data_IF_270164329976
#
_entry.id   IF_270164329976
#
_cell.length_a   1.000
_cell.length_b   1.000
_cell.length_c   1.000
_cell.angle_alpha   90.00
_cell.angle_beta   90.00
_cell.angle_gamma   90.00
#
_symmetry.space_group_name_H-M   'P 1'
#
loop_
_entity.id
_entity.type
_entity.pdbx_description
1 polymer ?
#
# COMPACT_ATOMS: atom_id res chain seq x y z
N UNK A 1 -19.74 26.15 -19.99
CA UNK A 1 -20.86 24.71 -19.15
C UNK A 1 -19.73 24.30 -17.90
N UNK A 2 -19.74 24.19 -16.91
CA UNK A 2 -19.31 23.75 -15.68
C UNK A 2 -19.34 22.76 -15.86
N UNK A 3 -18.05 21.98 -15.66
CA UNK A 3 -18.12 20.16 -15.49
C UNK A 3 -19.06 20.17 -14.22
N UNK A 4 -19.67 18.70 -14.13
CA UNK A 4 -20.17 18.24 -13.16
C UNK A 4 -18.89 17.66 -12.38
N UNK A 5 -18.26 18.39 -10.83
CA UNK A 5 -17.74 17.87 -10.27
C UNK A 5 -18.17 16.54 -10.08
N UNK A 6 -17.71 15.08 -10.16
CA UNK A 6 -17.42 13.83 -10.34
C UNK A 6 -16.94 13.65 -8.51
N UNK A 7 -18.47 13.69 -8.13
CA UNK A 7 -17.94 13.59 -6.18
C UNK A 7 -17.77 12.34 -6.30
N UNK A 8 -16.54 11.66 -5.78
CA UNK A 8 -16.23 10.35 -5.72
C UNK A 8 -16.98 9.59 -4.86
N UNK A 9 -17.39 8.66 -4.86
CA UNK A 9 -18.60 7.73 -3.98
C UNK A 9 -17.60 7.61 -3.11
N UNK A 10 -17.91 7.87 -1.54
CA UNK A 10 -18.00 7.63 -0.31
C UNK A 10 -18.16 5.99 -0.16
N UNK A 11 -16.66 5.38 0.00
CA UNK A 11 -16.56 4.28 0.05
C UNK A 11 -16.32 3.42 1.41
N UNK A 12 -17.43 2.92 1.84
CA UNK A 12 -17.84 2.47 3.05
C UNK A 12 -16.55 1.38 3.73
N UNK A 13 -15.69 1.81 5.11
CA UNK A 13 -15.13 0.62 5.67
C UNK A 13 -15.15 -0.77 5.21
N UNK A 14 -14.04 -1.51 4.97
CA UNK A 14 -14.82 -3.21 4.52
C UNK A 14 -15.03 -3.51 6.03
N UNK A 15 -16.26 -4.42 6.21
CA UNK A 15 -16.67 -5.24 6.92
C UNK A 15 -15.67 -6.05 7.81
N UNK A 16 -15.62 -6.61 9.11
CA UNK A 16 -14.98 -7.65 9.54
C UNK A 16 -14.53 -9.10 8.57
N UNK A 17 -16.05 -9.56 7.91
CA UNK A 17 -15.91 -10.51 7.39
C UNK A 17 -15.43 -10.48 5.61
N UNK A 18 -15.10 -9.07 5.42
CA UNK A 18 -14.50 -9.05 3.91
C UNK A 18 -12.85 -9.17 3.25
N UNK A 19 -11.94 -9.70 4.79
CA UNK A 19 -10.75 -9.88 4.64
C UNK A 19 -10.46 -11.08 5.99
N UNK A 20 -9.06 -11.77 6.24
CA UNK A 20 -8.55 -12.07 6.77
C UNK A 20 -8.08 -11.72 8.16
N UNK A 21 -8.46 -12.47 9.32
CA UNK A 21 -7.67 -11.45 10.69
C UNK A 21 -6.76 -11.15 10.12
N UNK A 22 -5.95 -11.59 10.01
CA UNK A 22 -4.17 -11.03 9.41
C UNK A 22 -4.06 -9.62 9.37
N UNK A 23 -5.45 -9.07 8.52
CA UNK A 23 -5.17 -7.83 7.79
C UNK A 23 -5.71 -6.71 9.43
N UNK A 24 -6.17 -7.54 10.35
CA UNK A 24 -7.18 -5.88 11.05
C UNK A 24 -6.15 -5.18 11.55
N UNK A 25 -4.91 -5.48 11.79
CA UNK A 25 -3.90 -4.52 12.16
C UNK A 25 -4.05 -3.24 11.19
N UNK A 26 -3.78 -3.91 9.85
CA UNK A 26 -3.55 -2.97 8.68
C UNK A 26 -5.28 -1.99 8.85
N UNK A 27 -6.04 -2.23 8.73
CA UNK A 27 -7.17 -1.93 8.37
C UNK A 27 -7.86 -1.27 9.76
N UNK A 28 -7.55 -1.38 10.75
CA UNK A 28 -7.72 -0.85 12.12
C UNK A 28 -6.82 0.53 12.10
N UNK A 29 -5.80 0.56 11.48
CA UNK A 29 -4.91 1.90 11.62
C UNK A 29 -5.58 2.95 10.63
N UNK A 30 -6.09 2.48 9.42
CA UNK A 30 -7.39 3.67 8.79
C UNK A 30 -7.82 4.56 9.09
N UNK A 31 -7.54 5.91 9.26
CA UNK A 31 -9.00 7.12 9.86
C UNK A 31 -9.81 6.86 8.82
N UNK A 32 -11.44 7.08 9.56
CA UNK A 32 -12.47 7.65 8.97
C UNK A 32 -12.93 6.95 8.03
N UNK A 33 -13.26 7.08 6.74
CA UNK A 33 -13.89 6.34 5.66
C UNK A 33 -13.62 6.67 4.05
N UNK A 34 -13.11 7.66 3.98
CA UNK A 34 -12.50 8.48 2.73
C UNK A 34 -10.93 7.80 2.41
N UNK A 35 -11.10 6.60 1.78
CA UNK A 35 -9.98 5.95 1.91
C UNK A 35 -9.05 6.69 0.53
N UNK A 36 -9.81 6.86 -0.44
CA UNK A 36 -9.23 7.58 -1.39
C UNK A 36 -8.43 9.50 -1.28
N UNK A 37 -9.04 9.59 -0.34
CA UNK A 37 -8.37 11.11 -0.05
C UNK A 37 -7.19 10.68 0.95
N UNK A 38 -7.56 9.36 2.23
CA UNK A 38 -6.13 8.88 2.79
C UNK A 38 -4.95 8.18 1.89
N UNK A 39 -5.38 7.59 0.85
CA UNK A 39 -4.08 7.31 0.05
C UNK A 39 -3.48 8.43 -0.61
N UNK A 40 -3.57 9.09 -0.79
CA UNK A 40 -3.92 10.66 -1.48
C UNK A 40 -2.95 11.36 -0.58
N UNK A 41 -3.26 11.69 0.73
CA UNK A 41 -2.54 12.10 2.31
C UNK A 41 -1.10 11.58 2.34
N UNK A 42 -1.45 10.59 2.59
CA UNK A 42 -0.63 9.32 2.83
C UNK A 42 1.33 9.53 1.87
N UNK A 43 0.41 9.29 0.34
CA UNK A 43 1.34 9.63 -0.71
C UNK A 43 2.48 11.17 -0.30
N UNK A 44 1.27 12.25 0.34
CA UNK A 44 2.32 13.19 0.64
C UNK A 44 3.13 13.06 1.69
N UNK A 45 2.19 12.66 2.72
CA UNK A 45 3.14 12.32 3.85
C UNK A 45 4.41 11.54 3.95
N UNK A 46 4.29 10.49 3.27
CA UNK A 46 5.65 9.93 2.95
C UNK A 46 6.92 10.73 2.07
N UNK A 47 6.29 11.07 0.83
CA UNK A 47 7.28 12.01 0.45
C UNK A 47 7.58 13.32 1.16
N UNK A 48 7.13 13.71 1.85
CA UNK A 48 7.86 14.67 3.34
C UNK A 48 8.57 13.92 4.22
N UNK A 49 8.27 12.67 4.68
CA UNK A 49 8.82 12.23 5.92
C UNK A 49 10.66 11.49 4.87
N UNK A 50 10.56 11.06 3.48
CA UNK A 50 11.87 10.81 2.98
C UNK A 50 12.63 11.61 1.69
N UNK A 51 11.80 13.15 1.94
CA UNK A 51 12.84 14.34 1.76
C UNK A 51 13.53 14.42 2.65
N UNK A 52 14.96 14.95 1.70
CA UNK A 52 15.97 15.01 2.06
C UNK A 52 16.91 13.80 2.57
N UNK A 53 16.44 12.66 2.61
CA UNK A 53 17.54 11.41 2.99
C UNK A 53 18.54 11.48 2.12
N UNK A 54 19.15 10.81 2.48
CA UNK A 54 20.78 10.78 1.66
C UNK A 54 21.03 9.01 1.78
N UNK A 55 21.89 8.59 1.27
CA UNK A 55 22.29 7.35 0.49
C UNK A 55 22.49 6.12 2.09
N UNK A 56 23.15 7.17 2.86
CA UNK A 56 23.46 6.42 4.25
C UNK A 56 22.11 6.11 5.17
N UNK A 57 21.42 6.69 4.98
CA UNK A 57 20.24 6.87 5.71
C UNK A 57 19.35 5.66 5.45
N UNK A 58 18.89 5.75 3.75
CA UNK A 58 18.61 4.59 2.96
C UNK A 58 19.34 3.31 3.49
N UNK A 59 20.81 3.24 3.42
CA UNK A 59 21.22 1.51 3.62
C UNK A 59 21.40 1.44 5.62
N UNK A 60 20.70 2.49 6.31
CA UNK A 60 20.58 2.35 7.55
C UNK A 60 19.66 1.16 8.02
N UNK A 61 19.74 0.50 8.92
CA UNK A 61 19.41 -0.91 9.87
C UNK A 61 19.21 -0.45 11.16
N UNK A 62 18.20 -0.75 11.79
CA UNK A 62 18.23 -0.44 13.15
C UNK A 62 18.15 -1.28 14.41
N UNK A 63 18.86 -2.69 13.14
CA UNK A 63 19.06 -3.94 13.85
C UNK A 63 19.91 -4.77 13.07
N UNK A 64 20.84 -5.57 13.14
CA UNK A 64 21.49 -6.61 12.24
C UNK A 64 20.48 -7.13 11.08
N UNK A 65 19.66 -7.57 11.35
CA UNK A 65 18.62 -8.91 10.82
C UNK A 65 17.12 -8.05 10.38
N UNK A 66 17.30 -6.30 10.59
CA UNK A 66 15.77 -5.94 9.86
C UNK A 66 16.34 -5.19 8.57
N UNK A 67 15.51 -5.12 7.89
CA UNK A 67 15.51 -4.78 6.61
C UNK A 67 16.34 -2.96 6.65
N UNK A 68 16.78 -2.71 5.92
CA UNK A 68 17.36 -1.08 5.59
C UNK A 68 15.96 -0.28 5.42
N UNK A 69 16.27 1.34 4.78
CA UNK A 69 15.90 1.65 4.52
C UNK A 69 14.76 1.87 3.21
N UNK A 70 15.91 1.37 2.47
CA UNK A 70 15.60 1.01 1.28
C UNK A 70 14.99 -0.18 1.11
N UNK A 71 14.93 -1.44 1.41
CA UNK A 71 14.58 -2.18 1.83
C UNK A 71 12.78 -2.25 1.91
N UNK A 72 12.54 -1.89 3.25
CA UNK A 72 11.65 -1.67 3.05
C UNK A 72 9.99 -1.14 2.58
N UNK A 73 11.10 0.64 2.07
CA UNK A 73 10.00 1.05 0.87
C UNK A 73 9.99 0.58 -0.36
N UNK A 74 10.99 -0.46 -0.69
CA UNK A 74 10.91 -1.39 -1.74
C UNK A 74 9.84 -2.59 -1.22
N UNK A 75 9.72 -2.95 0.00
CA UNK A 75 8.76 -3.59 0.36
C UNK A 75 7.47 -3.27 0.11
N UNK A 76 6.91 -1.65 0.74
CA UNK A 76 6.08 -1.15 0.67
C UNK A 76 5.75 -1.00 -1.21
N UNK A 77 6.33 -0.72 -1.96
CA UNK A 77 5.80 -0.68 -3.46
C UNK A 77 5.56 -2.10 -3.90
N UNK A 78 6.67 -3.27 -4.14
CA UNK A 78 6.56 -4.75 -4.19
C UNK A 78 4.58 -5.00 -3.81
N UNK A 79 4.98 -4.95 -2.21
CA UNK A 79 3.12 -5.02 -2.26
C UNK A 79 1.91 -4.34 -2.59
N UNK A 80 2.14 -2.95 -3.00
CA UNK A 80 1.17 -1.57 -3.26
C UNK A 80 0.86 -2.95 -4.63
N UNK A 81 1.81 -3.09 -5.33
CA UNK A 81 1.49 -3.47 -6.61
C UNK A 81 0.76 -4.83 -6.65
N UNK A 82 1.11 -5.66 -5.81
CA UNK A 82 0.16 -7.21 -5.51
C UNK A 82 -1.46 -6.75 -5.21
N UNK A 83 -1.34 -5.76 -3.76
CA UNK A 83 -2.30 -5.15 -3.48
C UNK A 83 -3.27 -5.13 -5.02
N UNK A 84 -2.91 -4.15 -5.39
CA UNK A 84 -3.21 -3.63 -7.14
C UNK A 84 -3.72 -4.38 -7.63
N UNK A 85 -2.46 -5.14 -8.53
CA UNK A 85 -3.23 -6.15 -9.18
C UNK A 85 -4.27 -7.09 -8.49
N UNK A 86 -4.56 -7.25 -7.44
CA UNK A 86 -5.55 -8.62 -7.08
C UNK A 86 -6.81 -7.51 -7.18
N UNK A 87 -6.68 -6.63 -6.48
CA UNK A 87 -7.65 -5.64 -6.58
C UNK A 87 -8.76 -5.39 -7.92
N UNK A 88 -7.59 -5.01 -8.94
CA UNK A 88 -7.99 -4.69 -10.44
C UNK A 88 -9.07 -6.11 -10.89
N UNK A 89 -8.19 -7.53 -10.36
CA UNK A 89 -8.43 -8.70 -10.95
C UNK A 89 -9.84 -9.11 -10.54
N UNK A 90 -10.01 -8.96 -8.99
CA UNK A 90 -11.59 -9.29 -8.82
C UNK A 90 -12.55 -8.02 -8.97
N UNK A 91 -12.06 -6.37 -9.21
CA UNK A 91 -12.90 -5.59 -9.90
C UNK A 91 -13.52 -5.97 -11.28
N UNK A 92 -12.79 -6.54 -11.96
CA UNK A 92 -13.05 -6.96 -13.20
C UNK A 92 -13.60 -8.30 -13.11
N UNK A 93 -14.48 -8.97 -11.74
CA UNK A 93 -14.72 -10.53 -12.00
C UNK A 93 -14.09 -11.35 -11.83
N UNK A 94 -12.89 -11.35 -12.27
CA UNK A 94 -11.92 -12.71 -11.74
C UNK A 94 -12.12 -13.59 -10.63
N UNK A 95 -12.72 -14.65 -11.07
CA UNK A 95 -12.81 -15.35 -9.68
C UNK A 95 -11.81 -16.89 -9.46
N UNK A 96 -10.63 -16.91 -9.85
CA UNK A 96 -9.29 -17.49 -10.33
C UNK A 96 -8.74 -17.17 -8.96
N UNK A 97 -8.26 -18.15 -8.35
CA UNK A 97 -7.83 -17.98 -6.64
C UNK A 97 -6.05 -17.17 -7.00
N UNK A 98 -6.25 -15.93 -6.30
CA UNK A 98 -4.82 -16.22 -6.46
C UNK A 98 -3.79 -15.70 -5.24
N UNK A 99 -2.44 -16.40 -5.45
CA UNK A 99 -1.83 -16.49 -4.55
C UNK A 99 -0.84 -15.66 -3.61
N UNK A 100 -0.27 -16.58 -2.91
CA UNK A 100 0.25 -15.55 -1.74
C UNK A 100 1.38 -15.61 -2.30
N UNK A 101 2.39 -14.24 -1.20
CA UNK A 101 4.01 -14.39 -1.66
C UNK A 101 4.41 -14.00 0.01
N UNK A 102 5.83 -14.85 0.23
CA UNK A 102 6.66 -14.35 1.14
C UNK A 102 7.60 -13.43 1.10
N UNK A 103 7.26 -12.23 1.62
CA UNK A 103 7.23 -10.81 1.97
C UNK A 103 9.32 -10.78 1.87
N UNK A 104 9.92 -11.82 2.99
CA UNK A 104 11.15 -11.68 2.91
C UNK A 104 12.13 -12.57 1.90
N UNK A 105 11.53 -13.45 0.92
CA UNK A 105 12.17 -13.82 -0.08
C UNK A 105 12.12 -12.77 -1.10
N UNK A 106 10.87 -11.84 -1.70
CA UNK A 106 10.67 -10.94 -2.15
C UNK A 106 11.83 -9.60 -1.79
N UNK A 107 12.00 -9.06 -0.67
CA UNK A 107 13.05 -8.14 -0.44
C UNK A 107 14.66 -8.83 -0.34
N UNK A 108 15.21 -10.15 -0.08
CA UNK A 108 15.98 -10.83 -0.60
C UNK A 108 16.75 -10.86 -1.55
N UNK A 109 15.61 -10.94 -2.94
CA UNK A 109 15.74 -11.60 -4.02
C UNK A 109 15.60 -10.02 -4.79
N UNK A 110 15.36 -9.05 -4.08
CA UNK A 110 15.46 -7.75 -4.74
C UNK A 110 16.19 -7.39 -5.12
N UNK A 111 16.43 -5.73 -6.16
CA UNK A 111 18.04 -5.12 -5.79
C UNK A 111 17.53 -4.17 -5.09
N UNK A 112 16.74 -3.87 -3.99
CA UNK A 112 16.57 -2.93 -3.03
C UNK A 112 17.63 -1.89 -2.83
N UNK A 113 18.42 -3.05 -2.08
CA UNK A 113 19.64 -2.44 -1.38
C UNK A 113 20.95 -1.96 -2.17
N UNK A 114 20.97 -2.09 -3.56
CA UNK A 114 22.14 -1.31 -4.37
C UNK A 114 21.49 -0.22 -5.58
N UNK A 115 20.03 -0.11 -5.36
CA UNK A 115 19.63 0.91 -5.82
C UNK A 115 19.58 2.33 -5.03
N UNK A 116 19.56 3.44 -5.93
CA UNK A 116 19.92 4.69 -5.32
C UNK A 116 17.91 4.73 -4.19
N UNK A 117 18.35 6.02 -3.36
CA UNK A 117 17.34 5.75 -3.07
C UNK A 117 15.78 7.13 -3.51
N UNK A 118 16.67 7.78 -4.21
CA UNK A 118 15.85 8.62 -4.75
C UNK A 118 15.11 7.71 -5.80
N UNK A 119 15.50 6.93 -6.51
CA UNK A 119 14.69 5.51 -7.82
C UNK A 119 13.69 5.05 -6.87
N UNK A 120 14.11 4.59 -5.78
CA UNK A 120 13.09 4.24 -4.71
C UNK A 120 11.73 4.55 -4.23
N UNK A 121 11.85 6.06 -4.44
CA UNK A 121 11.29 6.89 -4.27
C UNK A 121 10.30 7.38 -5.22
N UNK A 122 11.02 7.37 -6.58
CA UNK A 122 10.52 7.16 -7.53
C UNK A 122 9.27 5.99 -7.97
N UNK A 123 9.23 5.25 -7.53
CA UNK A 123 9.26 4.16 -7.83
C UNK A 123 7.90 4.50 -6.90
N UNK A 124 8.27 4.22 -5.69
CA UNK A 124 6.51 4.65 -4.76
C UNK A 124 5.81 6.12 -5.29
N UNK A 125 6.18 6.75 -5.28
CA UNK A 125 5.39 7.42 -6.18
C UNK A 125 4.72 6.99 -7.86
N UNK A 126 5.17 6.59 -8.48
CA UNK A 126 4.84 5.88 -9.67
C UNK A 126 3.41 4.83 -9.11
N UNK A 127 4.31 4.04 -8.42
CA UNK A 127 3.24 2.83 -8.19
C UNK A 127 2.10 3.82 -7.58
N UNK A 128 1.81 4.56 -6.14
CA UNK A 128 0.69 5.34 -5.81
C UNK A 128 -0.08 6.20 -7.07
N UNK A 129 0.43 6.71 -7.80
CA UNK A 129 -0.39 6.89 -8.66
C UNK A 129 -1.19 6.19 -9.39
N UNK A 130 -0.54 5.06 -10.10
CA UNK A 130 -1.06 3.45 -10.39
C UNK A 130 -2.82 3.45 -9.65
N UNK A 131 -1.83 3.24 -8.31
CA UNK A 131 -3.39 2.67 -7.34
C UNK A 131 -4.43 3.46 -7.36
N UNK A 132 -4.17 4.63 -7.02
CA UNK A 132 -5.05 5.65 -7.13
C UNK A 132 -5.96 5.95 -7.82
N UNK A 133 -5.16 5.90 -9.35
CA UNK A 133 -5.53 5.85 -10.59
C UNK A 133 -6.92 4.73 -10.83
N UNK A 134 -6.10 3.59 -10.46
CA UNK A 134 -7.20 2.18 -10.41
C UNK A 134 -8.26 2.52 -9.28
N UNK A 135 -8.62 2.66 -8.46
CA UNK A 135 -9.39 2.83 -7.51
C UNK A 135 -10.05 3.86 -7.58
N UNK A 136 -10.04 5.07 -8.10
CA UNK A 136 -10.92 6.27 -9.01
C UNK A 136 -11.99 5.96 -10.19
N UNK A 137 -11.00 4.97 -10.86
CA UNK A 137 -12.69 4.40 -11.59
C UNK A 137 -12.99 3.15 -11.86
N UNK A 138 -13.10 2.35 -10.49
CA UNK A 138 -13.82 1.80 -10.30
C UNK A 138 -15.62 2.46 -9.40
N UNK A 139 -16.60 1.88 -10.33
CA UNK A 139 -18.03 2.29 -9.79
C UNK A 139 -17.98 1.59 -8.19
N UNK A 140 -19.33 1.61 -8.01
CA UNK A 140 -19.86 1.19 -6.90
C UNK A 140 -19.71 -0.70 -6.90
N UNK A 141 -20.15 -0.70 -7.95
CA UNK A 141 -20.03 -2.63 -8.07
C UNK A 141 -19.03 -3.38 -7.81
N UNK A 142 -17.97 -2.80 -9.15
CA UNK A 142 -16.69 -3.51 -8.62
C UNK A 142 -15.87 -3.02 -7.07
N UNK A 143 -16.19 -2.14 -6.24
CA UNK A 143 -15.81 -1.75 -4.84
C UNK A 143 -16.33 -3.10 -3.80
N UNK A 144 -17.59 -3.76 -4.09
CA UNK A 144 -18.29 -4.72 -3.44
C UNK A 144 -18.22 -5.77 -4.30
N UNK A 145 -16.76 -6.20 -5.00
CA UNK A 145 -16.95 -7.34 -5.68
C UNK A 145 -15.88 -7.94 -4.94
N UNK A 146 -15.95 -9.13 -4.22
CA UNK A 146 -14.77 -10.29 -3.55
C UNK A 146 -14.47 -11.59 -4.25
N UNK A 147 -13.18 -11.87 -3.95
CA UNK A 147 -12.05 -13.03 -4.16
C UNK A 147 -11.40 -13.61 -3.50
N UNK A 148 -10.80 -14.53 -3.95
CA UNK A 148 -9.51 -15.27 -3.09
C UNK A 148 -8.50 -14.74 -3.40
N UNK A 149 -7.63 -14.11 -2.64
CA UNK A 149 -6.39 -14.11 -2.27
C UNK A 149 -5.63 -14.94 -1.22
N UNK A 150 -4.87 -15.18 -1.49
CA UNK A 150 -3.56 -16.24 -0.13
C UNK A 150 -5.01 -16.70 0.78
N UNK A 151 -5.37 -17.78 0.00
CA UNK A 151 -6.74 -19.00 0.34
C UNK A 151 -7.45 -18.12 1.08
N UNK A 152 -7.66 -16.62 1.09
CA UNK A 152 -8.64 -16.04 2.15
C UNK A 152 -9.98 -15.35 0.97
N UNK A 153 -11.35 -14.76 1.59
CA UNK A 153 -11.49 -14.29 0.82
C UNK A 153 -11.46 -12.91 0.87
N UNK A 154 -11.38 -12.06 -0.17
CA UNK A 154 -11.01 -10.34 0.04
C UNK A 154 -12.22 -9.53 -1.03
N UNK A 155 -12.48 -8.54 -0.20
CA UNK A 155 -13.05 -7.22 -1.44
C UNK A 155 -12.23 -6.43 -1.91
N UNK A 156 -12.85 -5.99 -2.69
CA UNK A 156 -11.27 -4.64 -3.09
C UNK A 156 -11.96 -3.61 -2.63
N UNK A 157 -12.44 -3.56 -1.98
CA UNK A 157 -12.61 -2.49 -0.93
C UNK A 157 -11.88 -2.83 0.27
N UNK A 158 -11.74 -3.77 1.01
CA UNK A 158 -10.65 -4.30 1.98
C UNK A 158 -9.56 -4.37 1.45
N UNK A 159 -8.91 -4.92 -0.14
CA UNK A 159 -7.74 -4.52 -0.56
C UNK A 159 -7.18 -2.91 -0.40
N UNK A 160 -8.15 -2.10 -0.81
CA UNK A 160 -7.79 -0.67 -0.68
C UNK A 160 -7.52 -0.22 0.55
N UNK A 161 -8.17 -0.48 1.92
CA UNK A 161 -7.67 -0.17 3.38
C UNK A 161 -6.85 -0.92 3.43
N UNK A 162 -6.46 -2.78 3.50
CA UNK A 162 -5.25 -3.04 3.67
C UNK A 162 -4.18 -2.54 3.43
N UNK A 163 -3.96 -1.72 1.90
CA UNK A 163 -2.72 -1.22 1.34
C UNK A 163 -2.58 0.10 1.81
N UNK A 164 -3.73 0.90 2.43
CA UNK A 164 -3.25 2.28 3.04
C UNK A 164 -3.05 1.90 4.51
N UNK A 165 -3.46 0.82 5.01
CA UNK A 165 -2.65 0.11 6.58
C UNK A 165 -1.54 -0.71 6.66
N UNK A 166 -1.38 -0.76 5.46
CA UNK A 166 0.33 -1.57 5.38
C UNK A 166 0.89 -0.07 4.91
N UNK A 167 1.05 0.72 4.53
CA UNK A 167 1.77 1.59 4.57
C UNK A 167 1.79 2.79 6.03
N UNK A 168 0.68 2.85 6.38
CA UNK A 168 0.81 3.84 7.75
C UNK A 168 1.35 2.77 9.05
N UNK A 169 1.28 1.10 8.81
CA UNK A 169 2.09 0.84 9.35
C UNK A 169 3.86 0.71 9.31
N UNK A 170 3.81 1.33 8.37
CA UNK A 170 5.86 0.62 7.69
C UNK A 170 6.13 2.23 7.90
N UNK A 171 5.48 3.22 7.78
CA UNK A 171 5.69 4.66 7.79
C UNK A 171 5.88 5.08 9.05
N UNK A 172 5.01 4.00 10.36
CA UNK A 172 4.76 4.41 11.45
C UNK A 172 6.36 3.75 12.16
N UNK A 173 6.87 2.91 11.28
CA UNK A 173 8.25 1.93 11.79
C UNK A 173 9.85 3.12 11.11
N UNK A 174 9.23 3.69 10.41
CA UNK A 174 10.01 4.17 9.77
C UNK A 174 10.55 5.65 11.00
N UNK A 175 9.72 5.84 10.68
CA UNK A 175 9.60 7.34 12.33
C UNK A 175 10.08 6.64 13.46
N UNK A 176 9.49 6.03 13.96
CA UNK A 176 9.91 5.40 15.15
C UNK A 176 11.12 4.59 15.30
N UNK A 177 11.54 4.11 14.67
CA UNK A 177 12.87 2.98 14.40
C UNK A 177 13.77 4.01 13.80
N UNK A 178 13.58 4.43 12.23
CA UNK A 178 14.92 4.78 11.48
C UNK A 178 14.71 6.22 11.66
N UNK A 179 13.81 6.95 11.66
CA UNK A 179 14.46 8.00 11.59
C UNK A 179 13.92 9.07 13.13
N UNK A 180 13.98 8.38 14.23
CA UNK A 180 13.30 9.16 15.53
C UNK A 180 15.30 9.68 16.44
N UNK A 181 16.22 9.61 15.80
CA UNK A 181 17.46 10.07 16.09
C UNK A 181 16.73 11.78 16.09
N UNK A 182 17.26 11.75 17.62
CA UNK A 182 17.33 13.65 17.50
C UNK A 182 19.02 13.35 17.71
#
# INVERSE_FOLDING_TARGET
MSDPAIIAPTIARPERAEYSPYHEGYVSLVPGNDILGTLESQRRQTLILLSGRDESEGDFRYAPDKWSVKELLGHVCDTERIFAYRALRIARGDRTPLAGFEQDDYVRNSPFAKRPIAEIIEDYIAVRRATLTLFRNLDEQSWMRRGIANNNEISVRALAYITAGHELHHRRILEEKYFARS
#
